data_IF_838256138067
#
_entry.id   IF_838256138067
#
_cell.length_a   1.000
_cell.length_b   1.000
_cell.length_c   1.000
_cell.angle_alpha   90.00
_cell.angle_beta   90.00
_cell.angle_gamma   90.00
#
_symmetry.space_group_name_H-M   'P 1'
#
loop_
_entity.id
_entity.type
_entity.pdbx_description
1 polymer ?
#
# COMPACT_ATOMS: atom_id res chain seq x y z
N UNK A 1 -21.00 14.60 71.07
CA UNK A 1 -20.02 13.91 70.25
C UNK A 1 -20.99 12.65 69.17
N UNK A 2 -20.42 13.26 67.98
CA UNK A 2 -20.73 13.26 66.84
C UNK A 2 -20.33 12.00 66.05
N UNK A 3 -20.76 11.19 66.29
CA UNK A 3 -20.80 9.65 65.91
C UNK A 3 -20.37 9.89 63.78
N UNK A 4 -19.33 10.35 63.47
CA UNK A 4 -18.91 10.33 61.83
C UNK A 4 -18.70 8.59 61.74
N UNK A 5 -20.08 8.38 60.87
CA UNK A 5 -19.41 6.68 60.21
C UNK A 5 -18.70 6.93 59.26
N UNK A 6 -17.82 6.63 58.94
CA UNK A 6 -16.52 6.76 57.86
C UNK A 6 -17.35 5.81 56.67
N UNK A 7 -17.67 4.45 56.92
CA UNK A 7 -17.64 3.46 56.23
C UNK A 7 -18.72 3.52 55.08
N UNK A 8 -19.84 4.74 54.99
CA UNK A 8 -21.11 5.01 54.30
C UNK A 8 -20.18 5.17 52.89
N UNK A 9 -19.25 6.25 53.23
CA UNK A 9 -18.54 6.67 51.78
C UNK A 9 -17.87 5.93 50.50
N UNK A 10 -17.33 4.89 51.82
CA UNK A 10 -15.95 4.11 50.82
C UNK A 10 -16.88 3.86 49.39
N UNK A 11 -18.52 3.11 49.39
CA UNK A 11 -18.79 2.69 48.15
C UNK A 11 -18.85 3.79 47.36
N UNK A 12 -19.11 4.76 47.84
CA UNK A 12 -19.30 5.57 46.58
C UNK A 12 -17.87 6.33 45.94
N UNK A 13 -17.53 6.38 46.62
CA UNK A 13 -15.79 6.38 46.09
C UNK A 13 -14.98 5.69 45.34
N UNK A 14 -15.19 3.98 45.73
CA UNK A 14 -15.01 3.06 44.60
C UNK A 14 -16.22 3.19 43.53
N UNK A 15 -17.37 3.58 43.23
CA UNK A 15 -18.15 3.60 42.24
C UNK A 15 -17.68 5.39 41.41
N UNK A 16 -16.99 5.64 41.87
CA UNK A 16 -16.82 7.37 41.02
C UNK A 16 -15.18 6.85 40.83
N UNK A 17 -14.20 6.08 41.11
CA UNK A 17 -13.18 5.86 40.90
C UNK A 17 -13.00 4.52 39.48
N UNK A 18 -14.48 4.05 39.50
CA UNK A 18 -14.82 3.03 38.28
C UNK A 18 -15.29 4.00 37.00
N UNK A 19 -16.19 4.94 37.85
CA UNK A 19 -16.35 5.79 36.26
C UNK A 19 -15.32 6.37 36.12
N UNK A 20 -14.30 7.17 36.90
CA UNK A 20 -13.56 7.73 36.17
C UNK A 20 -12.37 6.90 35.04
N UNK A 21 -12.11 5.86 35.55
CA UNK A 21 -11.36 4.76 34.84
C UNK A 21 -11.99 4.69 33.77
N UNK A 22 -13.02 4.54 33.82
CA UNK A 22 -13.97 4.31 32.34
C UNK A 22 -14.14 5.36 31.63
N UNK A 23 -14.40 6.31 31.92
CA UNK A 23 -13.90 7.53 30.74
C UNK A 23 -12.75 7.72 30.55
N UNK A 24 -11.70 7.89 31.38
CA UNK A 24 -10.17 7.72 30.47
C UNK A 24 -9.86 6.49 29.51
N UNK A 25 -9.92 5.24 30.39
CA UNK A 25 -9.79 4.25 29.63
C UNK A 25 -11.18 4.21 27.56
N UNK A 26 -12.51 4.86 27.98
CA UNK A 26 -12.87 5.48 26.69
C UNK A 26 -12.53 6.56 25.53
N UNK A 27 -11.91 7.45 26.43
CA UNK A 27 -11.23 8.94 25.84
C UNK A 27 -9.66 7.93 25.35
N UNK A 28 -9.33 7.45 25.48
CA UNK A 28 -7.52 6.67 25.50
C UNK A 28 -8.34 5.56 24.08
N UNK A 29 -9.03 5.39 23.93
CA UNK A 29 -9.70 3.99 22.63
C UNK A 29 -9.83 5.45 21.73
N UNK A 30 -11.02 6.39 22.14
CA UNK A 30 -11.33 7.03 21.46
C UNK A 30 -10.53 8.03 20.04
N UNK A 31 -9.30 8.60 21.02
CA UNK A 31 -8.34 9.01 20.20
C UNK A 31 -7.36 8.11 19.63
N UNK A 32 -7.51 6.71 20.06
CA UNK A 32 -6.43 5.90 19.35
C UNK A 32 -7.61 5.69 17.87
N UNK A 33 -9.13 5.18 17.71
CA UNK A 33 -9.20 4.83 16.45
C UNK A 33 -9.17 6.31 15.83
N UNK A 34 -9.43 7.43 16.50
CA UNK A 34 -9.76 8.29 15.87
C UNK A 34 -8.09 8.62 14.93
N UNK A 35 -7.50 8.22 15.69
CA UNK A 35 -5.68 8.50 14.32
C UNK A 35 -5.51 7.16 13.85
N UNK A 36 -5.99 6.26 13.86
CA UNK A 36 -6.04 4.86 13.05
C UNK A 36 -7.08 5.11 11.80
N UNK A 37 -7.60 6.00 12.03
CA UNK A 37 -8.76 6.41 11.18
C UNK A 37 -8.21 7.30 9.82
N UNK A 38 -7.92 8.65 10.23
CA UNK A 38 -7.06 9.56 10.25
C UNK A 38 -6.11 8.77 8.90
N UNK A 39 -4.56 8.08 9.72
CA UNK A 39 -3.71 7.65 8.91
C UNK A 39 -4.44 6.60 7.72
N UNK A 40 -5.25 5.72 8.01
CA UNK A 40 -5.69 5.13 7.09
C UNK A 40 -6.18 6.00 5.80
N UNK A 41 -7.17 7.19 6.15
CA UNK A 41 -7.57 7.87 5.28
C UNK A 41 -6.12 8.37 4.53
N UNK A 42 -5.11 8.90 5.15
CA UNK A 42 -4.27 9.51 4.73
C UNK A 42 -3.43 8.47 3.36
N UNK A 43 -3.05 7.32 3.98
CA UNK A 43 -2.62 6.06 3.54
C UNK A 43 -3.37 5.69 2.48
N UNK A 44 -4.47 5.39 2.64
CA UNK A 44 -5.46 5.21 0.70
C UNK A 44 -5.57 6.50 -0.35
N UNK A 45 -4.93 7.59 0.13
CA UNK A 45 -5.01 8.49 -0.66
C UNK A 45 -3.73 8.73 -1.35
N UNK A 46 -2.86 8.10 -0.74
CA UNK A 46 -1.24 7.97 -0.92
C UNK A 46 -0.96 7.32 -2.21
N UNK A 47 -1.75 6.01 -1.47
CA UNK A 47 -1.83 4.70 -2.79
C UNK A 47 -2.33 4.85 -3.91
N UNK A 48 -3.62 5.63 -4.00
CA UNK A 48 -4.57 5.52 -4.88
C UNK A 48 -3.10 6.66 -5.97
N UNK A 49 -3.11 8.05 -5.58
CA UNK A 49 -1.89 8.83 -5.98
C UNK A 49 -0.62 7.85 -6.77
N UNK A 50 -0.39 6.98 -5.88
CA UNK A 50 1.03 5.95 -6.10
C UNK A 50 0.47 5.12 -7.27
N UNK A 51 -1.09 4.56 -7.41
CA UNK A 51 -1.51 3.94 -8.79
C UNK A 51 -1.25 4.43 -9.62
N UNK A 52 -2.19 5.98 -10.04
CA UNK A 52 -2.53 6.36 -10.72
C UNK A 52 -1.03 6.78 -11.47
N UNK A 53 -0.34 6.98 -10.57
CA UNK A 53 1.47 7.59 -11.25
C UNK A 53 1.81 6.31 -12.05
N UNK A 54 2.26 5.29 -10.99
CA UNK A 54 2.36 3.67 -11.71
C UNK A 54 2.01 3.70 -13.12
N UNK A 55 0.22 3.90 -13.18
CA UNK A 55 -0.31 3.69 -14.76
C UNK A 55 0.52 4.75 -15.56
N UNK A 56 0.42 5.52 -15.06
CA UNK A 56 1.18 6.29 -16.12
C UNK A 56 2.39 6.26 -16.87
N UNK A 57 3.52 6.14 -15.66
CA UNK A 57 4.83 5.17 -16.00
C UNK A 57 4.47 4.32 -16.53
N UNK A 58 3.70 3.11 -16.57
CA UNK A 58 3.57 1.86 -17.36
C UNK A 58 3.11 2.24 -18.51
N UNK A 59 2.13 3.00 -19.01
CA UNK A 59 2.19 4.03 -20.50
C UNK A 59 3.23 4.45 -21.18
N UNK A 60 3.78 5.50 -20.50
CA UNK A 60 5.20 5.59 -20.92
C UNK A 60 6.23 4.60 -21.05
N UNK A 61 6.18 3.62 -20.56
CA UNK A 61 7.28 2.04 -20.84
C UNK A 61 6.63 1.71 -22.02
N UNK A 62 5.45 1.40 -22.36
CA UNK A 62 4.39 0.47 -23.66
C UNK A 62 4.99 1.67 -24.79
N UNK A 63 5.00 2.90 -24.54
CA UNK A 63 5.15 3.74 -25.78
C UNK A 63 6.71 3.96 -26.04
N UNK A 64 7.45 4.03 -25.66
CA UNK A 64 8.84 3.79 -25.56
C UNK A 64 9.26 2.38 -26.09
N UNK A 65 8.06 1.59 -25.43
CA UNK A 65 8.80 -0.33 -26.43
C UNK A 65 8.18 -0.05 -27.62
N UNK A 66 7.07 0.39 -27.55
CA UNK A 66 6.49 0.54 -29.35
C UNK A 66 7.50 1.33 -30.36
N UNK A 67 7.92 2.67 -29.70
CA UNK A 67 8.94 3.12 -30.52
C UNK A 67 10.30 2.31 -30.72
N UNK A 68 10.54 1.88 -30.04
CA UNK A 68 11.78 0.97 -30.03
C UNK A 68 11.57 0.28 -31.26
N UNK A 69 10.66 -0.66 -30.94
CA UNK A 69 10.10 -1.82 -31.78
C UNK A 69 9.37 -1.84 -33.22
N UNK A 70 9.16 -0.30 -33.52
CA UNK A 70 8.74 -0.29 -34.36
C UNK A 70 9.53 -0.47 -36.22
N UNK A 71 8.66 -1.44 -36.85
CA UNK A 71 8.97 -1.96 -37.65
C UNK A 71 9.69 -0.83 -38.44
N UNK A 72 9.65 0.05 -38.98
CA UNK A 72 10.33 1.15 -39.28
C UNK A 72 11.52 1.38 -39.30
N UNK A 73 11.89 1.66 -38.01
CA UNK A 73 13.09 1.81 -36.94
C UNK A 73 13.95 0.46 -36.91
N UNK A 74 13.50 -0.49 -37.00
CA UNK A 74 14.19 -1.62 -37.09
C UNK A 74 14.95 -1.97 -38.75
N UNK A 75 13.89 -1.68 -39.63
CA UNK A 75 14.14 -1.82 -40.84
C UNK A 75 15.34 -0.98 -41.17
N UNK A 76 15.38 0.27 -40.84
CA UNK A 76 16.35 1.60 -41.16
C UNK A 76 17.35 0.97 -40.38
N UNK A 77 17.56 0.72 -39.36
CA UNK A 77 18.88 0.07 -38.32
C UNK A 77 19.05 -1.37 -39.17
N UNK A 78 18.44 -2.46 -39.38
CA UNK A 78 18.37 -3.43 -40.43
C UNK A 78 19.52 -3.09 -41.46
N UNK A 79 19.02 -1.84 -42.41
CA UNK A 79 19.76 -1.68 -43.65
C UNK A 79 21.08 -0.98 -43.54
N UNK A 80 20.90 0.13 -42.07
CA UNK A 80 22.13 0.57 -42.37
C UNK A 80 23.36 -0.12 -41.17
N UNK A 81 22.98 -1.23 -40.42
CA UNK A 81 24.18 -2.28 -40.30
C UNK A 81 24.06 -3.46 -41.43
N UNK A 82 23.46 -3.80 -42.08
CA UNK A 82 23.71 -4.75 -43.26
C UNK A 82 23.05 -6.17 -43.21
N UNK A 83 22.38 -5.86 -41.82
CA UNK A 83 21.77 -6.85 -41.10
C UNK A 83 20.43 -7.68 -41.87
N UNK A 84 20.72 -9.17 -41.94
CA UNK A 84 19.66 -10.32 -42.98
C UNK A 84 18.46 -10.74 -42.03
N UNK A 85 17.17 -10.76 -42.62
CA UNK A 85 16.27 -11.68 -41.30
C UNK A 85 16.68 -13.19 -41.26
N UNK A 86 16.97 -13.32 -40.73
CA UNK A 86 16.97 -15.31 -40.28
C UNK A 86 16.02 -15.50 -40.08
N UNK A 87 15.46 -16.94 -40.89
CA UNK A 87 14.50 -17.40 -40.83
C UNK A 87 14.46 -18.27 -40.09
N UNK A 88 15.31 -19.11 -39.45
CA UNK A 88 15.27 -19.96 -38.17
C UNK A 88 15.86 -19.99 -36.95
N UNK A 89 15.77 -18.61 -36.61
CA UNK A 89 16.45 -18.10 -35.24
C UNK A 89 16.19 -18.94 -34.31
N UNK A 90 17.49 -19.90 -33.52
CA UNK A 90 17.82 -20.47 -32.76
C UNK A 90 18.20 -19.80 -30.70
N UNK A 91 17.80 -18.65 -30.85
CA UNK A 91 17.72 -18.09 -29.85
C UNK A 91 17.35 -18.29 -28.19
N UNK A 92 16.43 -18.76 -28.21
CA UNK A 92 15.68 -18.83 -27.23
C UNK A 92 15.30 -20.88 -26.34
N UNK A 93 16.59 -21.05 -25.65
CA UNK A 93 17.07 -22.34 -24.97
C UNK A 93 15.55 -22.04 -23.84
N UNK A 94 14.33 -22.30 -23.66
CA UNK A 94 13.54 -22.32 -22.52
C UNK A 94 13.63 -22.92 -22.01
N UNK A 95 14.32 -23.10 -21.02
CA UNK A 95 14.42 -24.28 -19.61
C UNK A 95 13.79 -23.86 -18.43
N UNK A 96 13.11 -23.70 -18.16
CA UNK A 96 12.73 -23.59 -16.71
C UNK A 96 11.55 -22.06 -16.75
N UNK A 97 10.44 -22.87 -16.70
CA UNK A 97 8.93 -22.23 -16.17
C UNK A 97 9.01 -21.68 -15.12
N UNK A 98 8.71 -20.42 -15.13
CA UNK A 98 8.28 -19.05 -13.94
C UNK A 98 7.61 -19.64 -13.85
N UNK A 99 6.34 -20.08 -12.27
CA UNK A 99 5.32 -20.80 -12.10
C UNK A 99 5.10 -20.83 -10.77
N UNK A 100 6.45 -20.65 -10.18
CA UNK A 100 6.40 -20.02 -8.39
C UNK A 100 6.24 -18.86 -7.82
N UNK A 101 4.98 -18.23 -8.32
CA UNK A 101 3.92 -16.94 -7.75
C UNK A 101 2.70 -17.72 -7.11
N UNK A 102 2.78 -18.13 -6.14
CA UNK A 102 1.68 -18.83 -5.60
C UNK A 102 2.04 -18.73 -4.42
N UNK A 103 1.92 -17.55 -4.03
CA UNK A 103 1.66 -16.80 -1.88
C UNK A 103 1.15 -15.79 -1.72
#
# INVERSE_FOLDING_TARGET
MTIIKPDQYKSLFTFLAQLLILVVLGGVLYIYQYNIVADNRYEIEYLQERIAHLQVVNAELENELYEQVDPNVLTDIAQTYQLVLERSPQYLNVNQWVSDSSY
#
